data_IF_083048926879
#
_entry.id   IF_083048926879
#
_cell.length_a   1.000
_cell.length_b   1.000
_cell.length_c   1.000
_cell.angle_alpha   90.00
_cell.angle_beta   90.00
_cell.angle_gamma   90.00
#
_symmetry.space_group_name_H-M   'P 1'
#
loop_
_entity.id
_entity.type
_entity.pdbx_description
1 polymer ?
#
# COMPACT_ATOMS: atom_id res chain seq x y z
N UNK A 1 38.17 49.81 -50.77
CA UNK A 1 38.19 50.12 -49.49
C UNK A 1 36.15 49.98 -49.08
N UNK A 2 35.25 50.72 -50.56
CA UNK A 2 34.11 51.04 -49.49
C UNK A 2 33.12 49.71 -49.47
N UNK A 3 33.44 48.48 -50.04
CA UNK A 3 33.16 47.45 -50.06
C UNK A 3 32.90 46.33 -48.56
N UNK A 4 34.07 46.84 -48.19
CA UNK A 4 34.64 45.85 -47.07
C UNK A 4 33.85 46.65 -45.54
N UNK A 5 33.73 47.81 -45.73
CA UNK A 5 32.89 48.57 -44.73
C UNK A 5 31.24 48.36 -44.59
N UNK A 6 30.87 47.67 -46.28
CA UNK A 6 29.59 47.52 -46.14
C UNK A 6 29.10 46.00 -45.60
N UNK A 7 29.74 45.60 -45.67
CA UNK A 7 30.02 44.24 -45.42
C UNK A 7 29.92 44.25 -43.64
N UNK A 8 31.34 44.53 -43.05
CA UNK A 8 31.28 44.36 -41.59
C UNK A 8 30.30 45.60 -40.77
N UNK A 9 29.52 46.55 -41.70
CA UNK A 9 28.37 47.25 -40.65
C UNK A 9 26.89 46.07 -40.53
N UNK A 10 27.11 45.36 -42.02
CA UNK A 10 25.58 44.39 -41.81
C UNK A 10 25.57 43.02 -40.95
N UNK A 11 27.03 43.34 -40.74
CA UNK A 11 27.71 41.75 -39.40
C UNK A 11 26.89 42.31 -38.37
N UNK A 12 28.09 43.88 -38.09
CA UNK A 12 27.41 44.29 -36.71
C UNK A 12 25.74 44.49 -36.19
N UNK A 13 24.85 44.53 -37.45
CA UNK A 13 24.09 45.41 -37.51
C UNK A 13 22.95 43.84 -37.36
N UNK A 14 23.80 42.59 -37.86
CA UNK A 14 22.53 40.93 -37.94
C UNK A 14 23.29 40.57 -36.57
N UNK A 15 24.59 40.83 -35.63
CA UNK A 15 24.32 40.23 -34.37
C UNK A 15 23.44 40.93 -33.05
N UNK A 16 23.72 42.61 -33.59
CA UNK A 16 22.49 43.42 -32.49
C UNK A 16 21.03 42.75 -32.77
N UNK A 17 20.51 42.22 -33.92
CA UNK A 17 19.47 41.58 -33.86
C UNK A 17 18.93 40.26 -33.26
N UNK A 18 20.52 39.68 -33.19
CA UNK A 18 20.23 37.79 -32.60
C UNK A 18 20.38 38.16 -31.05
N UNK A 19 21.17 39.24 -30.68
CA UNK A 19 21.15 39.92 -28.93
C UNK A 19 19.73 39.81 -28.66
N UNK A 20 19.49 41.36 -28.87
CA UNK A 20 17.76 41.29 -28.42
C UNK A 20 16.60 40.08 -28.62
N UNK A 21 17.08 39.19 -29.38
CA UNK A 21 16.10 38.01 -29.96
C UNK A 21 16.03 36.91 -28.59
N UNK A 22 17.44 37.45 -28.08
CA UNK A 22 18.36 36.09 -27.49
C UNK A 22 17.51 37.05 -25.73
N UNK A 23 17.95 38.08 -25.60
CA UNK A 23 17.50 38.76 -24.34
C UNK A 23 15.61 38.72 -24.06
N UNK A 24 15.03 38.90 -25.15
CA UNK A 24 13.76 38.79 -25.15
C UNK A 24 12.87 37.12 -24.47
N UNK A 25 13.77 35.71 -24.98
CA UNK A 25 13.47 34.73 -24.83
C UNK A 25 14.52 34.67 -23.03
N UNK A 26 15.33 35.24 -22.78
CA UNK A 26 15.68 35.28 -21.62
C UNK A 26 14.50 35.68 -20.44
N UNK A 27 13.99 36.69 -21.03
CA UNK A 27 13.13 37.46 -19.82
C UNK A 27 11.69 36.06 -19.76
N UNK A 28 11.09 35.81 -20.91
CA UNK A 28 10.40 34.85 -20.86
C UNK A 28 10.78 33.81 -20.16
N UNK A 29 11.87 33.23 -19.89
CA UNK A 29 12.20 32.62 -19.74
C UNK A 29 12.19 32.58 -18.02
N UNK A 30 12.73 33.66 -17.91
CA UNK A 30 12.48 33.84 -16.25
C UNK A 30 11.67 34.52 -15.51
N UNK A 31 10.28 34.99 -16.21
CA UNK A 31 8.90 34.41 -16.16
C UNK A 31 8.61 33.28 -15.83
N UNK A 32 8.76 32.42 -16.73
CA UNK A 32 8.14 30.99 -16.75
C UNK A 32 8.80 30.53 -15.27
N UNK A 33 9.85 30.82 -14.59
CA UNK A 33 10.81 30.12 -13.67
C UNK A 33 10.05 30.71 -12.42
N UNK A 34 10.05 31.94 -12.51
CA UNK A 34 8.81 32.96 -11.56
C UNK A 34 7.72 32.24 -10.85
N UNK A 35 7.37 31.51 -12.05
CA UNK A 35 5.62 30.83 -11.73
C UNK A 35 5.61 29.78 -11.13
N UNK A 36 7.06 28.99 -12.16
CA UNK A 36 6.93 27.58 -11.40
C UNK A 36 7.53 27.78 -9.90
N UNK A 37 8.47 28.64 -9.62
CA UNK A 37 8.76 28.68 -8.46
C UNK A 37 7.42 28.92 -7.40
N UNK A 38 6.54 30.13 -7.88
CA UNK A 38 5.70 30.25 -6.80
C UNK A 38 4.55 29.12 -6.87
N UNK A 39 4.32 28.46 -7.84
CA UNK A 39 3.25 27.08 -8.34
C UNK A 39 4.16 26.03 -7.00
N UNK A 40 5.46 25.81 -7.10
CA UNK A 40 6.25 25.05 -5.99
C UNK A 40 5.65 25.62 -4.33
N UNK A 41 6.06 26.99 -4.45
CA UNK A 41 5.50 27.31 -2.85
C UNK A 41 4.47 26.85 -2.44
N UNK A 42 3.11 27.30 -3.45
CA UNK A 42 1.56 27.06 -3.14
C UNK A 42 2.03 25.16 -2.84
N UNK A 43 2.06 24.31 -3.42
CA UNK A 43 2.57 23.10 -3.67
C UNK A 43 2.74 22.80 -1.82
N UNK A 44 4.04 23.15 -1.72
CA UNK A 44 4.61 22.89 -0.38
C UNK A 44 3.62 23.30 0.82
N UNK A 45 2.78 24.49 0.64
CA UNK A 45 2.33 24.71 1.51
C UNK A 45 0.54 24.23 1.77
N UNK A 46 0.49 23.41 0.79
CA UNK A 46 -0.66 22.23 0.94
C UNK A 46 -0.21 21.45 1.38
N UNK A 47 0.69 20.68 0.90
CA UNK A 47 1.57 19.71 1.54
C UNK A 47 1.58 19.61 3.13
N UNK A 48 1.82 20.71 3.63
CA UNK A 48 2.17 21.16 5.21
C UNK A 48 0.80 21.21 5.73
N UNK A 49 -0.25 21.58 4.91
CA UNK A 49 -1.47 22.04 6.17
C UNK A 49 -2.15 20.62 5.95
N UNK A 50 -1.97 19.75 4.85
CA UNK A 50 -3.07 18.39 4.85
C UNK A 50 -2.01 17.30 6.22
N UNK A 51 -0.53 17.57 6.35
CA UNK A 51 0.62 16.88 6.72
C UNK A 51 -0.15 17.58 8.37
N UNK A 52 0.08 18.34 8.80
CA UNK A 52 -0.36 19.10 9.73
C UNK A 52 -1.80 18.58 10.18
N UNK A 53 -3.06 18.25 9.27
CA UNK A 53 -4.63 17.73 9.61
C UNK A 53 -4.16 15.98 9.61
N UNK A 54 -3.22 15.31 8.98
CA UNK A 54 -3.05 14.14 9.18
C UNK A 54 -3.23 14.27 10.78
N UNK A 55 -1.84 14.81 11.05
CA UNK A 55 -1.45 14.55 12.69
C UNK A 55 -2.14 14.84 13.57
N UNK A 56 -3.06 15.88 13.61
CA UNK A 56 -4.10 16.18 14.29
C UNK A 56 -5.51 15.24 14.76
N UNK A 57 -5.57 14.11 12.99
CA UNK A 57 -6.88 13.01 13.31
C UNK A 57 -5.90 11.75 13.80
N UNK A 58 -4.51 11.66 13.72
CA UNK A 58 -4.36 10.51 14.73
C UNK A 58 -3.77 10.86 16.14
N UNK A 59 -3.35 11.76 16.64
CA UNK A 59 -3.78 12.54 18.27
C UNK A 59 -5.22 12.56 18.51
N UNK A 60 -6.11 12.45 17.81
CA UNK A 60 -7.63 12.39 18.32
C UNK A 60 -7.74 10.64 18.26
N UNK A 61 -7.09 10.12 17.11
CA UNK A 61 -7.73 8.60 17.22
C UNK A 61 -6.54 8.08 18.30
N UNK A 62 -5.41 8.06 18.85
CA UNK A 62 -4.72 7.65 19.68
C UNK A 62 -5.77 8.23 21.30
N UNK A 63 -6.11 9.15 21.35
CA UNK A 63 -6.68 9.51 22.46
C UNK A 63 -8.16 8.98 22.62
N UNK A 64 -8.64 8.46 21.61
CA UNK A 64 -10.05 7.18 21.41
C UNK A 64 -9.64 6.25 22.20
N UNK A 65 -8.45 5.95 21.43
CA UNK A 65 -7.80 4.25 21.89
C UNK A 65 -7.80 4.28 23.22
N UNK A 66 -7.07 5.44 23.83
CA UNK A 66 -6.51 5.48 25.20
C UNK A 66 -7.98 5.09 26.23
N UNK A 67 -9.03 6.62 25.85
CA UNK A 67 -10.42 6.12 26.76
C UNK A 67 -11.01 4.83 26.55
N UNK A 68 -11.12 4.14 24.97
CA UNK A 68 -11.60 2.75 25.40
C UNK A 68 -10.86 2.07 26.24
N UNK A 69 -9.13 2.03 26.24
CA UNK A 69 -8.83 1.20 27.37
C UNK A 69 -9.03 1.33 29.01
N UNK A 70 -9.32 2.45 29.06
CA UNK A 70 -9.47 3.27 30.78
C UNK A 70 -10.74 2.69 30.97
N UNK A 71 -11.65 2.53 29.91
CA UNK A 71 -13.74 1.80 30.02
C UNK A 71 -13.30 0.64 30.41
N UNK A 72 -12.38 0.03 29.21
CA UNK A 72 -12.69 -1.35 29.55
C UNK A 72 -11.89 -1.98 31.26
N UNK A 73 -11.00 -1.86 31.28
CA UNK A 73 -10.31 -1.53 32.41
C UNK A 73 -11.20 -1.28 33.81
N UNK A 74 -11.85 -0.08 33.74
CA UNK A 74 -13.04 -0.09 34.73
C UNK A 74 -14.30 -0.88 35.01
N UNK A 75 -14.74 -1.90 33.53
CA UNK A 75 -15.60 -2.62 33.96
C UNK A 75 -15.44 -4.02 34.36
N UNK A 76 -13.58 -4.18 33.80
CA UNK A 76 -13.51 -5.56 34.28
C UNK A 76 -13.41 -5.91 36.18
N UNK A 77 -12.73 -4.11 36.58
CA UNK A 77 -13.12 -4.30 37.96
C UNK A 77 -14.13 -3.94 38.87
N UNK A 78 -15.46 -3.74 38.33
CA UNK A 78 -16.79 -4.04 38.94
C UNK A 78 -17.33 -5.73 38.41
N UNK A 79 -16.46 -6.41 37.98
CA UNK A 79 -17.18 -7.71 38.13
C UNK A 79 -16.28 -8.47 38.82
N UNK A 80 -15.94 -8.09 40.51
CA UNK A 80 -15.82 -9.36 41.09
C UNK A 80 -17.00 -10.02 40.76
N UNK A 81 -17.25 -11.50 40.87
CA UNK A 81 -18.05 -11.95 41.35
C UNK A 81 -17.91 -12.29 42.98
N UNK A 82 -18.95 -12.06 43.50
CA UNK A 82 -19.40 -11.90 45.03
C UNK A 82 -19.27 -13.64 44.79
N UNK A 83 -18.46 -14.09 45.81
CA UNK A 83 -18.00 -15.39 45.91
C UNK A 83 -19.23 -16.06 47.12
N UNK A 84 -20.27 -16.19 46.09
CA UNK A 84 -21.26 -17.42 46.86
C UNK A 84 -20.35 -18.51 47.28
N UNK A 85 -20.58 -18.51 48.38
CA UNK A 85 -19.62 -20.14 48.79
C UNK A 85 -20.38 -21.18 48.63
N UNK A 86 -19.72 -22.16 47.61
CA UNK A 86 -20.11 -23.22 47.27
C UNK A 86 -19.76 -24.41 48.45
N UNK A 87 -20.53 -24.47 49.10
CA UNK A 87 -20.41 -25.72 50.06
C UNK A 87 -20.74 -27.07 49.27
N UNK A 88 -19.86 -27.91 49.73
CA UNK A 88 -19.32 -29.61 49.35
C UNK A 88 -20.77 -30.46 48.91
N UNK A 89 -20.50 -31.27 47.77
CA UNK A 89 -21.02 -32.45 47.66
C UNK A 89 -19.65 -33.43 46.80
N UNK A 90 -20.09 -34.50 47.61
CA UNK A 90 -18.67 -36.08 47.17
C UNK A 90 -19.08 -36.42 45.92
N UNK A 91 -17.78 -37.04 45.69
CA UNK A 91 -17.54 -38.28 44.85
C UNK A 91 -18.44 -39.03 44.30
N UNK A 92 -18.68 -39.53 42.94
CA UNK A 92 -19.17 -40.70 42.64
C UNK A 92 -18.35 -40.90 41.03
N UNK A 93 -16.91 -41.88 41.61
CA UNK A 93 -16.90 -42.68 40.31
C UNK A 93 -17.65 -43.66 39.69
N UNK A 94 -17.68 -43.55 38.45
CA UNK A 94 -18.47 -44.25 37.66
C UNK A 94 -17.68 -44.40 36.12
N UNK A 95 -17.07 -45.14 35.45
CA UNK A 95 -17.06 -46.51 35.22
C UNK A 95 -16.84 -46.20 33.17
N UNK A 96 -15.89 -46.90 32.57
CA UNK A 96 -15.67 -46.45 31.28
C UNK A 96 -16.57 -47.28 30.20
N UNK A 97 -17.61 -46.75 29.48
CA UNK A 97 -17.78 -47.46 28.19
C UNK A 97 -16.83 -46.84 27.01
N UNK A 98 -16.59 -47.77 26.05
CA UNK A 98 -15.91 -47.26 24.51
C UNK A 98 -17.31 -47.20 23.88
N UNK A 99 -18.17 -46.38 23.54
CA UNK A 99 -19.03 -45.88 22.80
C UNK A 99 -18.59 -44.86 21.30
N UNK A 100 -18.34 -45.84 20.38
CA UNK A 100 -18.57 -45.49 19.33
C UNK A 100 -19.40 -44.43 18.22
N UNK A 101 -19.21 -43.14 18.30
CA UNK A 101 -19.67 -42.08 18.00
C UNK A 101 -18.45 -41.29 17.40
N UNK A 102 -17.77 -41.42 16.37
CA UNK A 102 -16.39 -40.10 16.13
C UNK A 102 -16.52 -39.39 14.50
N UNK A 103 -17.71 -40.43 13.98
CA UNK A 103 -18.21 -39.52 12.71
C UNK A 103 -19.45 -38.29 12.25
N UNK A 104 -19.99 -37.60 13.22
CA UNK A 104 -20.95 -36.55 13.33
C UNK A 104 -20.43 -35.12 13.86
N UNK A 105 -19.10 -35.28 14.68
CA UNK A 105 -18.82 -34.00 14.92
C UNK A 105 -18.02 -32.79 14.47
N UNK A 106 -17.87 -33.57 13.29
CA UNK A 106 -16.47 -32.96 12.16
C UNK A 106 -17.03 -32.06 11.12
N UNK A 107 -18.15 -32.28 10.58
CA UNK A 107 -18.86 -32.04 9.93
C UNK A 107 -19.13 -30.00 9.50
N UNK A 108 -19.11 -29.68 10.97
CA UNK A 108 -19.37 -28.43 10.93
C UNK A 108 -17.80 -27.80 11.23
N UNK A 109 -17.04 -28.26 12.11
CA UNK A 109 -15.82 -27.46 12.40
C UNK A 109 -14.95 -28.16 10.81
N UNK A 110 -15.20 -28.87 9.93
CA UNK A 110 -14.56 -29.32 8.78
C UNK A 110 -14.84 -27.99 7.72
N UNK A 111 -16.46 -27.47 7.61
CA UNK A 111 -16.77 -26.27 7.08
C UNK A 111 -16.61 -24.89 7.71
N UNK A 112 -16.19 -24.83 9.18
CA UNK A 112 -16.44 -23.69 9.25
C UNK A 112 -14.20 -23.03 9.04
N UNK A 113 -13.60 -24.40 9.16
CA UNK A 113 -12.30 -24.51 9.05
C UNK A 113 -12.03 -24.02 7.67
N UNK A 114 -12.88 -24.68 6.92
CA UNK A 114 -13.01 -24.62 4.95
C UNK A 114 -13.16 -23.02 4.79
N UNK A 115 -14.30 -22.51 5.37
CA UNK A 115 -14.88 -21.02 5.02
C UNK A 115 -13.37 -20.05 5.52
N UNK A 116 -12.90 -20.56 6.65
CA UNK A 116 -12.01 -19.87 7.49
C UNK A 116 -10.23 -19.56 6.15
N UNK A 117 -10.19 -20.78 5.77
CA UNK A 117 -9.00 -21.39 4.91
C UNK A 117 -9.71 -20.84 3.67
N UNK A 118 -10.54 -20.51 2.85
CA UNK A 118 -10.81 -20.12 1.92
C UNK A 118 -10.96 -18.33 1.99
N UNK A 119 -11.36 -17.89 2.99
CA UNK A 119 -11.26 -16.55 3.07
C UNK A 119 -9.71 -16.13 3.31
N UNK A 120 -8.90 -17.10 3.95
CA UNK A 120 -7.72 -16.79 3.86
C UNK A 120 -6.68 -16.73 2.68
N UNK A 121 -6.79 -17.93 2.04
CA UNK A 121 -6.60 -17.43 0.42
C UNK A 121 -6.96 -16.67 -0.23
N UNK A 122 -8.11 -16.19 -0.58
CA UNK A 122 -8.52 -14.81 -0.65
C UNK A 122 -7.73 -13.16 -0.40
N UNK A 123 -7.77 -13.41 0.59
CA UNK A 123 -7.41 -12.18 1.47
C UNK A 123 -5.99 -12.20 1.06
N UNK A 124 -4.72 -13.33 0.91
CA UNK A 124 -3.43 -13.78 0.62
C UNK A 124 -3.65 -12.86 -0.88
N UNK A 125 -4.46 -13.25 -1.41
CA UNK A 125 -3.91 -12.49 -3.16
C UNK A 125 -4.36 -11.47 -3.71
N UNK A 126 -5.61 -10.81 -2.25
CA UNK A 126 -5.90 -9.65 -2.46
C UNK A 126 -4.84 -8.44 -1.85
N UNK A 127 -3.51 -9.31 -1.00
CA UNK A 127 -2.97 -8.46 -0.58
C UNK A 127 -1.63 -8.54 -1.56
N UNK A 128 -1.31 -9.50 -1.90
CA UNK A 128 -0.12 -9.66 -3.16
C UNK A 128 -0.51 -8.64 -4.10
N UNK A 129 -1.96 -8.35 -4.74
CA UNK A 129 -2.53 -7.53 -5.99
C UNK A 129 -2.54 -6.24 -5.28
N UNK A 130 -2.45 -5.60 -3.96
CA UNK A 130 -2.45 -4.43 -3.23
C UNK A 130 -0.90 -4.41 -3.78
N UNK A 131 -0.11 -5.13 -3.19
CA UNK A 131 1.46 -4.68 -3.38
C UNK A 131 1.94 -4.47 -5.13
N UNK A 132 1.58 -5.23 -5.77
CA UNK A 132 1.38 -5.43 -7.17
C UNK A 132 1.33 -4.11 -7.88
N UNK A 133 0.16 -3.22 -7.14
CA UNK A 133 -0.37 -2.41 -7.53
C UNK A 133 -0.42 -1.05 -7.12
N UNK A 134 0.48 -0.90 -6.04
CA UNK A 134 1.08 0.28 -5.71
C UNK A 134 2.51 0.79 -5.88
N UNK A 135 3.56 -0.31 -6.36
CA UNK A 135 4.41 -0.35 -7.10
C UNK A 135 5.24 -1.34 -8.35
N UNK A 136 5.60 -1.29 -9.11
CA UNK A 136 6.66 -2.36 -10.03
C UNK A 136 7.48 -2.97 -8.51
N UNK A 137 7.12 -3.94 -8.84
CA UNK A 137 7.69 -5.02 -7.50
C UNK A 137 8.18 -6.25 -7.98
N UNK A 138 9.51 -6.78 -8.19
CA UNK A 138 10.23 -7.63 -8.34
C UNK A 138 9.22 -8.97 -7.57
N UNK A 139 8.65 -10.09 -8.31
CA UNK A 139 8.45 -11.28 -7.55
C UNK A 139 9.31 -11.87 -5.99
N UNK A 140 10.34 -11.58 -6.08
CA UNK A 140 11.09 -11.91 -4.98
C UNK A 140 11.06 -11.16 -3.68
N UNK A 141 10.81 -9.59 -3.97
CA UNK A 141 9.90 -8.61 -3.25
C UNK A 141 9.01 -8.66 -2.50
N UNK A 142 7.25 -9.31 -3.35
CA UNK A 142 6.53 -9.57 -3.02
C UNK A 142 6.39 -11.04 -2.25
N UNK A 143 7.41 -11.77 -2.41
CA UNK A 143 7.46 -12.93 -1.58
C UNK A 143 8.37 -12.25 0.20
N UNK A 144 9.11 -11.39 -0.22
CA UNK A 144 9.55 -11.13 1.39
C UNK A 144 9.09 -10.73 2.05
N UNK A 145 8.29 -9.60 1.59
CA UNK A 145 6.81 -8.95 1.87
C UNK A 145 5.49 -10.29 2.59
N UNK A 146 5.31 -10.91 1.88
CA UNK A 146 4.19 -11.78 2.43
C UNK A 146 4.61 -12.90 2.99
N UNK A 147 5.51 -13.23 2.95
CA UNK A 147 6.15 -15.09 3.26
C UNK A 147 7.25 -14.84 4.69
N UNK A 148 7.83 -13.83 4.05
CA UNK A 148 9.09 -13.49 5.29
C UNK A 148 8.94 -12.62 6.46
N UNK A 149 8.47 -11.52 5.78
CA UNK A 149 8.09 -10.34 6.88
C UNK A 149 6.77 -10.44 7.45
N UNK A 150 5.37 -11.07 6.96
CA UNK A 150 3.96 -10.88 7.28
C UNK A 150 3.50 -12.57 7.74
N UNK A 151 4.62 -13.02 6.88
CA UNK A 151 4.52 -14.92 7.43
C UNK A 151 2.80 -15.20 6.99
N UNK A 152 1.98 -14.65 5.86
CA UNK A 152 0.95 -15.28 5.30
C UNK A 152 0.87 -16.67 5.20
N UNK A 153 2.08 -17.27 4.41
CA UNK A 153 1.42 -18.15 3.81
C UNK A 153 3.04 -19.25 3.80
N UNK A 154 2.88 -19.75 3.61
CA UNK A 154 4.59 -20.82 3.42
C UNK A 154 4.96 -20.41 1.47
N UNK A 155 6.21 -20.65 1.07
CA UNK A 155 6.74 -20.41 0.00
C UNK A 155 6.18 -21.03 -1.37
N UNK A 156 6.04 -22.07 -1.06
CA UNK A 156 5.36 -22.82 -1.99
C UNK A 156 3.94 -22.34 -2.18
N UNK A 157 2.88 -22.05 -1.49
CA UNK A 157 1.62 -21.79 -1.08
C UNK A 157 1.40 -20.41 -2.06
N UNK A 158 2.47 -19.28 -1.82
CA UNK A 158 2.84 -17.99 -2.38
C UNK A 158 2.76 -18.12 -3.75
N UNK A 159 3.78 -19.14 -4.17
CA UNK A 159 4.08 -18.96 -5.97
C UNK A 159 2.86 -20.08 -6.63
N UNK A 160 1.76 -20.99 -5.80
CA UNK A 160 0.89 -21.24 -6.68
C UNK A 160 0.07 -20.53 -6.66
N UNK A 161 -0.20 -19.65 -5.71
CA UNK A 161 -1.29 -18.08 -5.81
C UNK A 161 -0.75 -17.23 -6.46
N UNK A 162 0.43 -16.80 -6.68
CA UNK A 162 0.85 -15.84 -8.06
C UNK A 162 0.11 -16.89 -9.12
N UNK A 163 0.54 -18.22 -9.63
CA UNK A 163 0.59 -18.65 -11.18
C UNK A 163 -0.98 -18.77 -11.19
N UNK A 164 -2.02 -18.77 -9.98
CA UNK A 164 -3.53 -18.84 -10.26
C UNK A 164 -3.73 -17.20 -10.56
N UNK A 165 -3.05 -16.23 -9.78
CA UNK A 165 -3.08 -14.83 -10.27
C UNK A 165 -2.94 -14.49 -12.01
N UNK A 166 -1.77 -14.81 -12.32
CA UNK A 166 -1.57 -14.97 -13.21
C UNK A 166 -2.39 -15.51 -14.82
N UNK A 167 -2.85 -16.73 -14.27
CA UNK A 167 -3.93 -17.56 -14.78
C UNK A 167 -5.09 -16.85 -14.92
N UNK A 168 -5.46 -16.27 -13.77
CA UNK A 168 -7.08 -15.40 -14.22
C UNK A 168 -6.80 -14.04 -15.02
N UNK A 169 -5.49 -13.70 -15.03
CA UNK A 169 -4.92 -12.51 -15.69
C UNK A 169 -5.76 -11.18 -15.06
N UNK A 170 -4.85 -11.59 -13.75
CA UNK A 170 -5.12 -10.24 -12.95
C UNK A 170 -3.56 -9.55 -12.57
N UNK A 171 -2.50 -10.38 -12.67
CA UNK A 171 -1.27 -10.04 -12.75
C UNK A 171 -0.67 -10.50 -13.70
N UNK A 172 0.17 -9.64 -14.95
CA UNK A 172 1.31 -9.95 -15.69
C UNK A 172 2.80 -9.64 -15.37
N UNK A 173 4.02 -11.01 -16.01
CA UNK A 173 5.00 -10.57 -15.40
C UNK A 173 5.92 -9.85 -16.52
N UNK A 174 6.56 -9.00 -16.29
CA UNK A 174 7.10 -8.11 -17.45
C UNK A 174 8.30 -8.76 -16.97
N UNK A 175 9.53 -8.40 -17.84
CA UNK A 175 11.51 -9.24 -17.70
C UNK A 175 11.72 -7.62 -18.06
N UNK A 176 12.62 -6.91 -17.25
CA UNK A 176 13.42 -5.67 -17.33
C UNK A 176 14.66 -6.00 -16.73
N UNK A 177 15.64 -5.95 -17.63
CA UNK A 177 17.34 -6.22 -17.37
C UNK A 177 17.27 -7.52 -16.75
N UNK A 178 16.67 -8.09 -16.71
CA UNK A 178 17.13 -10.16 -16.62
C UNK A 178 15.90 -9.39 -15.16
N UNK A 179 15.43 -9.09 -14.79
CA UNK A 179 15.04 -9.67 -13.35
C UNK A 179 12.91 -9.17 -13.83
N UNK A 180 12.23 -10.38 -13.14
CA UNK A 180 10.83 -10.24 -13.70
C UNK A 180 10.33 -9.35 -12.44
N UNK A 181 9.20 -8.34 -12.89
CA UNK A 181 8.29 -7.99 -12.21
C UNK A 181 7.01 -8.35 -12.28
N UNK A 182 6.23 -8.14 -11.40
CA UNK A 182 4.87 -8.12 -11.50
C UNK A 182 3.84 -7.08 -11.45
N UNK A 183 3.17 -7.22 -12.56
CA UNK A 183 2.35 -5.69 -12.12
C UNK A 183 0.92 -5.77 -12.49
N UNK A 184 -0.17 -5.34 -11.93
CA UNK A 184 -1.52 -5.32 -11.67
C UNK A 184 -1.93 -5.13 -12.89
N UNK A 185 -2.82 -5.62 -14.03
CA UNK A 185 -3.29 -5.34 -15.31
C UNK A 185 -4.42 -4.75 -15.30
N UNK A 186 -5.17 -4.43 -13.84
CA UNK A 186 -6.32 -3.60 -14.00
C UNK A 186 -6.32 -2.29 -13.89
N UNK A 187 -4.64 -1.58 -13.35
CA UNK A 187 -4.14 -0.26 -13.51
C UNK A 187 -3.15 0.37 -14.98
N UNK A 188 -2.99 -0.12 -15.31
CA UNK A 188 -1.96 -0.41 -16.11
C UNK A 188 -3.00 0.26 -17.62
N UNK A 189 -3.87 -0.05 -17.74
CA UNK A 189 -4.82 -0.05 -19.05
C UNK A 189 -5.31 1.62 -19.12
N UNK A 190 -5.62 2.35 -18.27
CA UNK A 190 -6.15 3.65 -18.06
C UNK A 190 -4.96 4.72 -17.76
N UNK A 191 -3.78 4.27 -17.85
CA UNK A 191 -2.53 5.06 -17.99
C UNK A 191 -1.82 5.42 -19.33
N UNK A 192 -1.85 4.31 -19.85
CA UNK A 192 -1.49 4.54 -21.66
C UNK A 192 -2.54 4.83 -22.25
N UNK A 193 -3.76 5.91 -22.09
CA UNK A 193 -4.26 6.30 -23.06
C UNK A 193 -4.25 7.78 -23.08
N UNK A 194 -2.64 8.51 -23.70
CA UNK A 194 -3.01 9.25 -23.92
C UNK A 194 -1.88 9.41 -25.50
#
# INVERSE_FOLDING_TARGET
MKKKLHHWMRDLFSVGKETNSRDERLEILTKQILKLQNQLLKITEQQKTYHQTILKKQEALEEKIENQKIEATTKELFLQPEEESYIMLEEKKEEKTPIAHEEYVDSLEKEIIKSVAKNKKTIIKQKILAIASKQRTTSKNVKEIIVDKYRYCSKATFYRYLSELKRQQKIETITINNKEYVCNISIDRKTNSF
#
